data_IF_466047488396
#
_entry.id   IF_466047488396
#
_cell.length_a   1.000
_cell.length_b   1.000
_cell.length_c   1.000
_cell.angle_alpha   90.00
_cell.angle_beta   90.00
_cell.angle_gamma   90.00
#
_symmetry.space_group_name_H-M   'P 1'
#
loop_
_entity.id
_entity.type
_entity.pdbx_description
1 polymer ?
#
# COMPACT_ATOMS: atom_id res chain seq x y z
N UNK A 1 22.71 -7.54 -25.31
CA UNK A 1 22.41 -7.66 -24.66
C UNK A 1 21.19 -8.22 -23.75
N UNK A 2 20.40 -9.21 -23.50
CA UNK A 2 19.08 -9.83 -22.55
C UNK A 2 18.88 -9.06 -21.58
N UNK A 3 17.67 -8.53 -21.70
CA UNK A 3 17.21 -7.41 -20.40
C UNK A 3 15.85 -8.20 -20.39
N UNK A 4 15.55 -8.20 -18.69
CA UNK A 4 14.63 -9.03 -18.51
C UNK A 4 13.41 -7.67 -17.87
N UNK A 5 12.03 -7.90 -18.36
CA UNK A 5 11.61 -6.38 -18.72
C UNK A 5 10.08 -6.95 -17.56
N UNK A 6 10.48 -6.52 -16.54
CA UNK A 6 8.96 -6.98 -15.62
C UNK A 6 7.37 -6.32 -16.60
N UNK A 7 6.69 -7.78 -16.24
CA UNK A 7 5.22 -7.18 -17.35
C UNK A 7 4.44 -7.29 -16.04
N UNK A 8 4.54 -7.89 -14.81
CA UNK A 8 3.59 -7.89 -13.71
C UNK A 8 3.88 -7.18 -12.25
N UNK A 9 3.18 -6.63 -11.42
CA UNK A 9 3.72 -6.22 -9.97
C UNK A 9 3.92 -7.52 -9.22
N UNK A 10 4.19 -9.27 -9.80
CA UNK A 10 4.31 -9.85 -8.93
C UNK A 10 6.20 -10.17 -9.08
N UNK A 11 6.46 -9.44 -10.26
CA UNK A 11 8.31 -9.43 -10.63
C UNK A 11 8.97 -8.40 -9.89
N UNK A 12 8.08 -7.25 -9.54
CA UNK A 12 8.97 -6.69 -8.76
C UNK A 12 8.58 -6.47 -7.44
N UNK A 13 9.66 -6.53 -6.31
CA UNK A 13 9.64 -6.42 -4.92
C UNK A 13 9.65 -4.85 -4.76
N UNK A 14 8.57 -4.89 -3.19
CA UNK A 14 8.63 -3.96 -2.26
C UNK A 14 10.08 -2.87 -2.12
N UNK A 15 11.31 -3.53 -2.02
CA UNK A 15 13.00 -3.24 -1.76
C UNK A 15 13.25 -2.55 -3.49
N UNK A 16 12.93 -2.90 -4.42
CA UNK A 16 12.99 -2.19 -5.39
C UNK A 16 11.98 -0.98 -5.49
N UNK A 17 10.84 -0.97 -5.32
CA UNK A 17 10.12 0.16 -5.62
C UNK A 17 10.78 0.87 -4.65
N UNK A 18 10.91 0.68 -3.03
CA UNK A 18 11.40 1.72 -2.22
C UNK A 18 12.86 2.45 -3.15
N UNK A 19 13.70 1.75 -3.62
CA UNK A 19 14.74 2.23 -4.00
C UNK A 19 14.28 3.28 -5.33
N UNK A 20 13.86 3.09 -6.02
CA UNK A 20 13.28 3.75 -6.79
C UNK A 20 12.04 4.83 -7.09
N UNK A 21 11.52 4.66 -5.70
CA UNK A 21 10.70 5.56 -4.83
C UNK A 21 11.75 7.27 -4.27
N UNK A 22 13.07 6.22 -3.63
CA UNK A 22 14.19 7.52 -3.13
C UNK A 22 14.57 8.17 -4.43
N UNK A 23 14.65 7.46 -5.30
CA UNK A 23 15.16 8.16 -6.57
C UNK A 23 14.43 9.59 -7.14
N UNK A 24 13.18 9.50 -7.15
CA UNK A 24 12.50 10.00 -7.81
C UNK A 24 12.16 11.22 -6.55
N UNK A 25 12.04 10.72 -5.67
CA UNK A 25 12.22 11.82 -4.46
C UNK A 25 13.51 13.05 -4.15
N UNK A 26 14.97 12.38 -4.48
CA UNK A 26 15.87 13.11 -4.71
C UNK A 26 15.77 13.68 -6.23
N UNK A 27 15.49 13.24 -6.99
CA UNK A 27 16.08 13.92 -8.23
C UNK A 27 14.65 14.34 -8.80
N UNK A 28 13.69 14.83 -8.44
CA UNK A 28 12.15 15.28 -9.03
C UNK A 28 12.37 16.24 -10.41
N UNK A 29 13.56 16.66 -10.35
CA UNK A 29 13.46 18.15 -11.71
C UNK A 29 14.54 16.93 -12.64
N UNK A 30 15.19 15.92 -12.39
CA UNK A 30 15.62 15.22 -13.54
C UNK A 30 15.18 13.92 -14.06
N UNK A 31 14.02 13.91 -14.76
CA UNK A 31 13.03 12.80 -15.59
C UNK A 31 14.02 11.58 -16.84
N UNK A 32 14.98 12.58 -16.87
CA UNK A 32 16.19 11.44 -17.64
C UNK A 32 16.65 10.52 -16.91
N UNK A 33 17.36 10.85 -15.79
CA UNK A 33 18.18 10.06 -14.68
C UNK A 33 16.93 9.33 -13.86
N UNK A 34 15.62 9.34 -13.63
CA UNK A 34 14.69 9.07 -12.78
C UNK A 34 14.39 7.91 -14.42
N UNK A 35 14.17 8.25 -15.45
CA UNK A 35 13.92 6.86 -16.31
C UNK A 35 15.06 5.99 -16.34
N UNK A 36 15.88 6.38 -16.23
CA UNK A 36 17.62 5.67 -16.58
C UNK A 36 17.45 4.46 -15.29
N UNK A 37 16.93 5.14 -14.29
CA UNK A 37 17.38 4.68 -12.46
C UNK A 37 16.49 3.49 -12.73
N UNK A 38 14.91 3.56 -13.53
CA UNK A 38 13.66 2.97 -13.14
C UNK A 38 14.69 1.48 -13.85
N UNK A 39 14.73 1.96 -15.37
CA UNK A 39 15.27 1.07 -16.10
C UNK A 39 16.40 0.01 -15.08
N UNK A 40 17.11 0.22 -14.88
CA UNK A 40 18.07 -0.10 -13.87
C UNK A 40 17.84 -1.10 -12.78
N UNK A 41 16.84 -0.50 -12.16
CA UNK A 41 16.06 -0.96 -10.82
C UNK A 41 15.20 -2.14 -10.94
N UNK A 42 14.73 -1.70 -11.83
CA UNK A 42 13.26 -2.75 -12.20
C UNK A 42 14.00 -3.81 -12.50
N UNK A 43 14.85 -3.66 -13.89
CA UNK A 43 15.22 -5.08 -14.82
C UNK A 43 16.53 -5.67 -14.27
N UNK A 44 16.96 -4.89 -13.26
CA UNK A 44 17.91 -5.51 -12.12
C UNK A 44 19.25 -5.41 -12.94
N UNK A 45 20.10 -4.14 -13.74
CA UNK A 45 21.04 -4.34 -14.59
C UNK A 45 21.87 -3.17 -14.18
N UNK A 46 22.55 -2.61 -14.78
CA UNK A 46 23.75 -1.70 -14.47
C UNK A 46 23.92 -0.67 -15.33
N UNK A 47 23.43 0.84 -14.35
CA UNK A 47 23.35 2.23 -15.36
C UNK A 47 24.08 2.20 -16.44
N UNK A 48 25.68 1.76 -16.67
CA UNK A 48 26.26 1.90 -17.85
C UNK A 48 25.45 0.68 -19.03
N UNK A 49 25.41 -0.33 -18.66
CA UNK A 49 24.20 -0.74 -19.58
C UNK A 49 22.77 -0.36 -20.15
N UNK A 50 22.67 0.22 -19.35
CA UNK A 50 21.12 1.14 -19.46
C UNK A 50 21.50 2.29 -21.24
N UNK A 51 22.71 2.59 -20.67
CA UNK A 51 22.96 3.90 -21.29
C UNK A 51 23.63 2.89 -22.85
N UNK A 52 23.68 1.70 -22.72
CA UNK A 52 23.88 1.12 -24.20
C UNK A 52 23.08 0.64 -24.89
N UNK A 53 21.48 0.87 -24.64
CA UNK A 53 20.29 0.31 -24.92
C UNK A 53 20.06 1.40 -26.40
N UNK A 54 19.73 1.12 -27.36
CA UNK A 54 19.08 2.02 -28.31
C UNK A 54 17.75 3.20 -28.12
N UNK A 55 17.74 3.63 -28.66
CA UNK A 55 16.99 5.08 -27.72
C UNK A 55 15.41 4.24 -27.60
N UNK A 56 15.41 3.74 -28.73
CA UNK A 56 13.79 3.68 -28.90
C UNK A 56 13.58 2.42 -28.09
N UNK A 57 14.19 1.20 -27.70
CA UNK A 57 14.28 0.01 -26.99
C UNK A 57 14.08 0.67 -25.68
N UNK A 58 14.57 1.33 -25.24
CA UNK A 58 14.65 2.34 -24.17
C UNK A 58 13.46 2.57 -23.65
N UNK A 59 12.72 3.79 -24.40
CA UNK A 59 11.53 4.30 -24.15
C UNK A 59 10.80 3.29 -24.51
N UNK A 60 10.67 1.89 -24.96
CA UNK A 60 9.48 0.79 -25.11
C UNK A 60 10.16 0.47 -23.29
N UNK A 61 10.93 0.15 -22.91
CA UNK A 61 11.01 -0.49 -22.13
C UNK A 61 10.47 0.58 -20.64
N UNK A 62 10.84 1.61 -20.58
CA UNK A 62 10.31 2.74 -20.14
C UNK A 62 8.52 2.92 -19.41
N UNK A 63 7.89 2.53 -21.13
CA UNK A 63 6.71 2.11 -21.06
C UNK A 63 6.16 1.24 -20.31
N UNK A 64 6.70 -0.13 -20.47
CA UNK A 64 6.23 -1.27 -20.00
C UNK A 64 6.21 -1.08 -18.83
N UNK A 65 7.59 -0.97 -18.05
CA UNK A 65 7.45 -0.32 -16.91
C UNK A 65 6.45 0.22 -16.23
N UNK A 66 6.34 1.31 -16.84
CA UNK A 66 5.05 2.08 -16.20
C UNK A 66 3.82 1.51 -16.52
N UNK A 67 3.14 0.86 -17.35
CA UNK A 67 1.95 0.22 -17.67
C UNK A 67 1.93 -0.92 -16.52
N UNK A 68 3.23 -1.58 -16.08
CA UNK A 68 3.41 -2.33 -14.83
C UNK A 68 3.23 -2.05 -13.08
N UNK A 69 3.71 -0.25 -13.29
CA UNK A 69 3.65 0.04 -12.10
C UNK A 69 2.26 0.60 -11.83
N UNK A 70 1.10 0.58 -12.99
CA UNK A 70 -0.29 1.37 -12.89
C UNK A 70 -1.25 -0.20 -12.85
N UNK A 71 -0.39 -1.01 -12.30
CA UNK A 71 -1.71 -2.12 -12.37
C UNK A 71 -2.71 -1.68 -10.86
N UNK A 72 -3.67 -2.47 -11.28
CA UNK A 72 -4.41 -2.14 -9.74
C UNK A 72 -4.56 -3.84 -8.74
N UNK A 73 -4.21 -4.25 -8.37
CA UNK A 73 -4.32 -5.71 -7.67
C UNK A 73 -5.29 -5.59 -6.77
N UNK A 74 -5.98 -7.00 -6.59
CA UNK A 74 -6.54 -6.89 -5.63
C UNK A 74 -5.93 -7.69 -4.35
N UNK A 75 -6.52 -7.76 -3.18
CA UNK A 75 -6.02 -8.30 -2.23
C UNK A 75 -5.62 -9.65 -1.87
N UNK A 76 -4.48 -9.99 -1.85
CA UNK A 76 -4.32 -11.42 -1.92
C UNK A 76 -4.27 -12.22 -0.78
N UNK A 77 -4.96 -12.95 -0.03
CA UNK A 77 -5.53 -13.32 1.00
C UNK A 77 -4.23 -14.25 1.85
N UNK A 78 -3.53 -14.75 0.89
CA UNK A 78 -2.89 -15.90 1.16
C UNK A 78 -1.40 -16.02 0.41
N UNK A 79 -0.20 -15.81 0.75
CA UNK A 79 1.16 -16.17 0.03
C UNK A 79 2.00 -17.17 0.41
N UNK A 80 3.14 -17.53 -0.51
CA UNK A 80 4.44 -18.08 0.00
C UNK A 80 5.43 -17.58 -0.32
N UNK A 81 6.55 -17.05 1.21
CA UNK A 81 7.23 -16.45 0.67
C UNK A 81 8.56 -16.82 1.89
N UNK A 82 9.63 -17.11 0.93
CA UNK A 82 10.72 -17.73 1.70
C UNK A 82 10.17 -19.44 2.36
N UNK A 83 9.87 -19.85 1.67
CA UNK A 83 9.47 -21.20 2.65
C UNK A 83 8.35 -21.38 3.10
N UNK A 84 7.91 -19.60 3.97
CA UNK A 84 6.71 -19.70 4.70
C UNK A 84 5.45 -19.36 4.24
N UNK A 85 4.11 -19.91 4.54
CA UNK A 85 2.91 -19.69 3.81
C UNK A 85 2.32 -18.48 5.12
N UNK A 86 1.84 -17.27 4.12
CA UNK A 86 1.59 -15.89 5.11
C UNK A 86 -0.06 -15.69 4.80
N UNK A 87 -0.41 -15.59 5.72
CA UNK A 87 -2.00 -15.13 5.70
C UNK A 87 -2.18 -13.63 6.09
N UNK A 88 -3.22 -12.84 5.19
CA UNK A 88 -3.39 -11.58 5.73
C UNK A 88 -4.58 -12.08 7.35
N UNK A 89 -4.66 -11.15 8.08
CA UNK A 89 -5.54 -10.76 9.05
C UNK A 89 -7.01 -11.08 8.85
N UNK A 90 -7.23 -12.62 9.17
CA UNK A 90 -8.46 -13.14 8.85
C UNK A 90 -10.13 -12.35 9.28
N UNK A 91 -9.77 -11.65 10.34
CA UNK A 91 -11.40 -11.32 10.58
C UNK A 91 -10.97 -9.83 11.26
N UNK A 92 -10.86 -8.62 10.46
CA UNK A 92 -10.67 -7.14 11.04
C UNK A 92 -11.19 -6.61 11.93
N UNK A 93 -12.72 -7.12 12.33
CA UNK A 93 -13.04 -6.71 13.46
C UNK A 93 -12.40 -7.10 14.58
N UNK A 94 -11.45 -8.15 14.82
CA UNK A 94 -11.11 -8.62 16.09
C UNK A 94 -9.51 -8.46 16.12
N UNK A 95 -9.02 -6.91 15.61
CA UNK A 95 -7.74 -6.93 15.61
C UNK A 95 -7.25 -6.64 17.24
N UNK A 96 -6.19 -6.85 17.52
CA UNK A 96 -6.07 -6.40 18.94
C UNK A 96 -5.36 -4.68 18.97
N UNK A 97 -5.37 -4.62 19.68
CA UNK A 97 -5.12 -2.85 20.33
C UNK A 97 -3.88 -2.61 19.96
N UNK A 98 -2.98 -3.34 19.94
CA UNK A 98 -1.14 -3.39 19.60
C UNK A 98 -1.41 -3.46 18.13
N UNK A 99 -2.32 -4.20 17.26
CA UNK A 99 -2.05 -4.04 15.69
C UNK A 99 -3.29 -2.56 15.44
N UNK A 100 -3.98 -2.71 15.93
CA UNK A 100 -4.72 -0.99 15.58
C UNK A 100 -3.39 0.03 15.87
N UNK A 101 -2.45 -0.56 17.00
CA UNK A 101 -2.24 0.90 17.43
C UNK A 101 -0.97 0.80 15.98
N UNK A 102 -0.34 -0.40 16.02
CA UNK A 102 0.76 0.17 14.92
C UNK A 102 0.40 0.10 13.74
N UNK A 103 -0.44 -0.67 13.51
CA UNK A 103 -1.03 -0.20 11.90
C UNK A 103 -1.23 1.52 11.68
N UNK A 104 -1.82 2.12 12.75
CA UNK A 104 -2.16 3.52 12.99
C UNK A 104 -1.01 4.94 12.56
N UNK A 105 0.34 3.99 13.28
CA UNK A 105 1.61 4.39 13.27
C UNK A 105 2.21 4.33 12.42
N UNK A 106 2.27 3.48 11.14
CA UNK A 106 2.25 3.45 9.70
C UNK A 106 1.86 4.13 9.03
N UNK A 107 0.30 4.31 8.90
CA UNK A 107 -0.56 5.14 7.94
C UNK A 107 0.39 6.51 7.47
N UNK A 108 0.27 6.24 6.15
CA UNK A 108 0.99 7.73 5.46
C UNK A 108 2.72 7.22 5.85
N UNK A 109 2.83 6.70 5.96
CA UNK A 109 4.63 6.64 5.96
C UNK A 109 5.50 5.32 5.61
N UNK A 110 5.52 5.80 4.09
CA UNK A 110 6.21 4.72 3.68
C UNK A 110 7.33 3.91 3.58
N UNK A 111 8.20 4.55 4.73
CA UNK A 111 9.41 3.62 5.51
C UNK A 111 9.09 2.95 6.22
N UNK A 112 7.65 2.98 6.77
CA UNK A 112 6.90 1.62 7.64
C UNK A 112 6.15 0.76 6.96
N UNK A 113 6.43 1.06 5.45
CA UNK A 113 5.37 -0.62 4.56
C UNK A 113 6.01 -1.45 5.12
N UNK A 114 7.15 -2.14 5.58
CA UNK A 114 6.93 -3.74 6.30
C UNK A 114 6.84 -3.97 7.42
N UNK A 115 6.82 -2.72 8.31
CA UNK A 115 6.26 -3.25 9.42
C UNK A 115 4.84 -3.01 9.44
N UNK A 116 3.59 -2.30 8.68
CA UNK A 116 2.19 -2.42 8.29
C UNK A 116 2.20 -3.71 7.85
N UNK A 117 3.08 -4.43 6.59
CA UNK A 117 2.85 -6.16 6.21
C UNK A 117 3.42 -6.78 7.13
N UNK A 118 4.09 -6.51 8.37
CA UNK A 118 4.13 -7.61 8.84
C UNK A 118 2.91 -7.70 10.23
N UNK A 119 2.14 -6.70 10.26
CA UNK A 119 0.88 -6.56 11.10
C UNK A 119 -0.18 -7.23 10.41
N UNK A 120 -0.16 -7.02 9.13
CA UNK A 120 -1.57 -7.53 8.33
C UNK A 120 -0.97 -8.88 7.79
N UNK A 121 0.13 -9.47 7.49
CA UNK A 121 0.71 -10.70 7.27
C UNK A 121 1.44 -11.64 8.06
N UNK A 122 0.73 -12.44 8.83
CA UNK A 122 1.46 -13.30 9.53
C UNK A 122 1.45 -14.52 9.37
N UNK A 123 2.61 -15.73 9.70
CA UNK A 123 2.76 -17.28 9.22
C UNK A 123 1.11 -17.75 9.67
N UNK A 124 0.73 -18.93 8.90
CA UNK A 124 -0.03 -19.69 8.98
C UNK A 124 0.55 -20.50 9.67
N UNK A 125 -0.41 -20.52 11.00
CA UNK A 125 -0.54 -22.05 12.04
C UNK A 125 -0.77 -22.96 11.65
N UNK A 126 -2.49 -22.47 11.10
CA UNK A 126 -3.35 -24.24 10.84
C UNK A 126 -4.10 -23.29 9.40
N UNK A 127 -4.68 -24.49 8.80
CA UNK A 127 -5.82 -24.24 7.34
C UNK A 127 -6.08 -25.00 7.34
N UNK A 128 -7.54 -25.16 7.21
CA UNK A 128 -8.40 -26.59 6.60
C UNK A 128 -9.04 -25.49 5.78
N UNK A 129 -9.73 -26.68 4.70
CA UNK A 129 -10.80 -26.46 4.03
C UNK A 129 -12.30 -26.91 4.08
N UNK A 130 -13.17 -26.11 3.99
CA UNK A 130 -14.56 -26.37 4.56
C UNK A 130 -15.00 -25.72 3.20
N UNK A 131 -16.22 -26.87 2.49
CA UNK A 131 -17.06 -26.27 1.39
C UNK A 131 -15.93 -25.79 -0.12
N UNK A 132 -14.74 -26.08 -0.59
CA UNK A 132 -13.95 -25.12 -1.10
C UNK A 132 -14.20 -24.16 -0.66
N UNK A 133 -13.87 -23.78 0.41
CA UNK A 133 -13.43 -21.96 1.10
C UNK A 133 -12.36 -22.54 2.02
N UNK A 134 -10.80 -21.84 1.79
CA UNK A 134 -9.73 -21.85 2.62
C UNK A 134 -10.06 -21.41 3.53
N UNK A 135 -10.01 -21.62 5.22
CA UNK A 135 -9.87 -21.47 6.80
C UNK A 135 -8.06 -21.34 7.14
N UNK A 136 -8.27 -20.28 7.79
CA UNK A 136 -6.74 -20.27 8.29
C UNK A 136 -6.96 -19.53 9.63
N UNK A 137 -5.77 -20.10 10.55
CA UNK A 137 -5.49 -19.40 11.64
C UNK A 137 -3.66 -18.69 11.62
N UNK A 138 -3.53 -16.97 11.85
CA UNK A 138 -2.11 -17.12 11.82
C UNK A 138 -1.49 -16.56 13.16
N UNK A 139 -0.21 -16.40 13.49
CA UNK A 139 0.00 -16.39 14.63
C UNK A 139 -0.29 -15.39 14.81
N UNK A 140 -0.07 -15.67 16.67
CA UNK A 140 -0.93 -14.61 17.06
C UNK A 140 0.45 -13.24 17.25
N UNK A 141 -0.05 -12.02 17.27
CA UNK A 141 0.79 -10.79 17.26
C UNK A 141 1.97 -10.40 18.50
N UNK A 142 3.12 -10.26 18.12
CA UNK A 142 4.01 -10.32 19.42
C UNK A 142 4.36 -8.64 19.34
N UNK A 143 4.40 -7.85 18.64
CA UNK A 143 4.66 -6.08 18.64
C UNK A 143 6.53 -6.43 18.40
N UNK A 144 7.00 -7.39 17.71
CA UNK A 144 7.97 -7.38 16.85
C UNK A 144 8.81 -6.97 16.11
N UNK A 145 9.05 -5.48 16.12
CA UNK A 145 9.68 -4.74 14.79
C UNK A 145 10.41 -5.67 13.62
N UNK A 146 11.37 -6.53 14.44
CA UNK A 146 12.20 -7.20 13.54
C UNK A 146 11.45 -7.98 12.21
N UNK A 147 10.31 -8.65 12.60
CA UNK A 147 9.87 -9.51 11.71
C UNK A 147 9.67 -8.75 10.24
N UNK A 148 9.54 -7.44 10.06
CA UNK A 148 9.50 -6.64 9.28
C UNK A 148 10.52 -7.09 8.05
N UNK A 149 11.59 -7.33 8.43
CA UNK A 149 12.74 -7.00 7.82
C UNK A 149 12.48 -8.70 6.60
N UNK A 150 11.57 -9.53 7.00
CA UNK A 150 11.01 -10.52 5.99
C UNK A 150 10.48 -10.04 5.39
N UNK A 151 9.96 -9.35 4.96
CA UNK A 151 9.01 -8.55 4.00
C UNK A 151 9.79 -7.22 2.71
N UNK A 152 10.78 -6.98 3.34
CA UNK A 152 11.68 -6.81 1.91
C UNK A 152 11.59 -6.91 0.49
N UNK A 153 11.69 -8.01 0.70
CA UNK A 153 11.65 -8.78 -0.66
C UNK A 153 10.00 -9.35 -0.96
N UNK A 154 9.15 -8.79 -0.45
CA UNK A 154 7.85 -9.22 -0.62
C UNK A 154 7.72 -8.82 -2.07
N UNK A 155 6.63 -9.02 -3.16
CA UNK A 155 6.44 -9.10 -4.39
C UNK A 155 5.27 -7.39 -4.15
N UNK A 156 5.47 -6.93 -5.11
CA UNK A 156 4.41 -5.30 -5.39
C UNK A 156 2.91 -5.98 -4.95
N UNK A 157 2.54 -6.46 -6.08
CA UNK A 157 1.44 -6.74 -5.88
C UNK A 157 0.33 -7.47 -4.73
N UNK A 158 0.78 -7.72 -4.11
CA UNK A 158 0.85 -8.03 -2.47
C UNK A 158 0.67 -7.02 -1.73
N UNK A 159 1.40 -6.49 -1.24
CA UNK A 159 1.68 -5.03 -1.05
C UNK A 159 0.98 -4.19 -1.45
N UNK A 160 0.60 -3.98 -2.43
CA UNK A 160 -0.28 -2.67 -3.19
C UNK A 160 -1.92 -3.66 -2.67
N UNK A 161 -2.40 -4.53 -3.08
CA UNK A 161 -3.54 -5.46 -3.03
C UNK A 161 -3.84 -4.60 -1.61
N UNK A 162 -2.73 -5.29 -0.57
CA UNK A 162 -3.23 -4.78 1.33
C UNK A 162 -3.82 -3.35 1.03
N UNK A 163 -2.29 -2.76 0.88
CA UNK A 163 -2.63 -0.96 0.95
C UNK A 163 -4.27 -0.64 0.53
N UNK A 164 -4.46 -0.92 -0.87
CA UNK A 164 -5.18 -0.44 -1.91
C UNK A 164 -6.94 -1.19 -0.57
N UNK A 165 -7.03 -2.38 -0.12
CA UNK A 165 -7.88 -2.89 0.72
C UNK A 165 -8.28 -2.20 1.96
N UNK A 166 -6.97 -1.75 2.57
CA UNK A 166 -7.08 -1.54 3.87
C UNK A 166 -7.80 0.28 4.10
N UNK A 167 -7.02 1.16 2.56
CA UNK A 167 -7.64 2.31 2.53
C UNK A 167 -9.41 2.56 2.12
N UNK A 168 -9.58 1.26 1.70
CA UNK A 168 -11.06 1.18 0.76
C UNK A 168 -11.90 0.74 2.07
N UNK A 169 -11.46 -0.21 3.36
CA UNK A 169 -12.18 -0.16 4.24
C UNK A 169 -12.11 0.92 5.09
N UNK A 170 -10.91 1.54 5.97
CA UNK A 170 -11.14 2.54 6.46
C UNK A 170 -11.69 3.71 5.73
N UNK A 171 -11.96 4.33 4.39
CA UNK A 171 -12.83 5.27 3.96
C UNK A 171 -13.92 4.85 4.00
N UNK A 172 -14.17 3.73 3.90
CA UNK A 172 -16.07 3.21 4.54
C UNK A 172 -16.28 3.26 5.84
N UNK A 173 -15.38 2.91 6.87
CA UNK A 173 -15.34 3.19 8.01
C UNK A 173 -15.92 4.18 8.36
N UNK A 174 -14.75 5.62 7.57
CA UNK A 174 -15.03 6.93 8.40
C UNK A 174 -16.52 7.24 7.50
N UNK A 175 -16.59 7.04 6.11
CA UNK A 175 -18.03 7.52 5.65
C UNK A 175 -19.25 6.89 6.30
N UNK A 176 -18.87 5.78 7.15
CA UNK A 176 -20.32 5.38 7.94
C UNK A 176 -20.39 5.96 9.54
N UNK A 177 -19.65 6.16 9.89
CA UNK A 177 -19.42 7.28 11.02
C UNK A 177 -19.55 8.00 10.83
N UNK A 178 -19.37 9.53 10.03
CA UNK A 178 -19.72 10.66 9.81
C UNK A 178 -21.14 10.82 9.32
N UNK A 179 -21.96 9.34 8.77
CA UNK A 179 -23.11 9.43 8.69
C UNK A 179 -24.07 8.99 9.44
N UNK A 180 -23.55 8.46 10.63
CA UNK A 180 -24.27 7.89 11.55
C UNK A 180 -24.31 8.79 12.68
N UNK A 181 -23.55 9.57 12.81
CA UNK A 181 -23.73 10.78 13.73
C UNK A 181 -25.00 11.47 14.20
N UNK A 182 -25.43 12.23 13.05
CA UNK A 182 -26.38 13.02 12.68
C UNK A 182 -27.97 12.59 12.60
N UNK A 183 -27.88 10.72 12.22
CA UNK A 183 -28.75 9.97 12.57
C UNK A 183 -29.21 9.50 13.85
N UNK A 184 -28.10 9.46 14.81
CA UNK A 184 -28.25 9.28 15.87
C UNK A 184 -28.46 10.35 16.84
N UNK A 185 -28.25 11.41 16.76
CA UNK A 185 -28.40 12.64 17.22
C UNK A 185 -30.00 12.54 16.69
N UNK A 186 -30.37 12.72 15.61
CA UNK A 186 -31.74 12.66 15.69
C UNK A 186 -32.61 11.99 15.85
N UNK A 187 -32.75 10.92 16.25
CA UNK A 187 -33.18 9.65 16.76
C UNK A 187 -33.27 9.55 18.37
N UNK A 188 -32.59 10.10 19.13
CA UNK A 188 -32.55 10.14 20.33
C UNK A 188 -32.92 11.80 20.67
N UNK A 189 -33.31 12.66 19.71
CA UNK A 189 -33.49 14.06 20.41
C UNK A 189 -32.45 14.32 21.13
N UNK A 190 -31.58 14.43 21.15
CA UNK A 190 -30.45 14.87 21.71
C UNK A 190 -29.84 16.32 20.63
N UNK A 191 -29.68 17.23 21.24
CA UNK A 191 -29.20 18.66 20.99
C UNK A 191 -27.66 18.29 21.26
N UNK A 192 -27.24 17.91 20.00
CA UNK A 192 -25.68 17.71 20.19
C UNK A 192 -24.76 18.87 20.78
N UNK A 193 -25.23 20.26 20.66
CA UNK A 193 -24.86 21.33 21.05
C UNK A 193 -24.71 21.47 22.62
N UNK A 194 -26.00 20.70 23.05
CA UNK A 194 -26.18 20.86 24.30
C UNK A 194 -25.58 19.61 25.50
N UNK A 195 -25.75 18.46 24.87
CA UNK A 195 -24.75 17.56 25.20
C UNK A 195 -23.47 17.19 25.18
N UNK A 196 -22.54 17.69 24.21
CA UNK A 196 -21.33 17.54 24.20
C UNK A 196 -20.74 19.08 23.90
N UNK A 197 -20.52 19.77 24.53
CA UNK A 197 -20.33 21.76 23.64
C UNK A 197 -18.84 21.94 23.35
N UNK A 198 -18.01 20.55 23.23
CA UNK A 198 -17.03 20.37 22.26
C UNK A 198 -16.97 19.76 20.48
N UNK A 199 -18.27 19.06 20.76
CA UNK A 199 -18.81 17.89 19.73
C UNK A 199 -18.47 18.40 18.23
N UNK A 200 -19.00 19.39 18.13
CA UNK A 200 -18.48 20.48 16.95
C UNK A 200 -17.39 20.70 16.59
N UNK A 201 -16.71 20.34 17.31
CA UNK A 201 -14.84 20.65 17.35
C UNK A 201 -14.28 18.73 17.17
N UNK A 202 -14.94 17.99 18.06
CA UNK A 202 -14.48 16.57 17.14
C UNK A 202 -15.07 16.51 15.91
N UNK A 203 -15.97 16.68 15.84
CA UNK A 203 -17.05 16.16 13.97
C UNK A 203 -16.23 16.78 13.52
N UNK A 204 -15.89 18.00 13.38
CA UNK A 204 -14.88 18.91 12.36
C UNK A 204 -13.97 17.99 12.72
N UNK A 205 -13.31 17.47 13.65
CA UNK A 205 -11.48 16.88 13.85
C UNK A 205 -11.51 15.70 12.76
N UNK A 206 -12.88 14.95 12.90
CA UNK A 206 -13.24 13.38 11.81
C UNK A 206 -13.51 14.19 10.47
N UNK A 207 -14.09 15.18 10.08
CA UNK A 207 -14.47 15.49 8.79
C UNK A 207 -12.95 16.41 8.29
N UNK A 208 -12.21 16.59 8.85
CA UNK A 208 -10.50 17.34 8.52
C UNK A 208 -9.92 15.88 8.65
N UNK A 209 -10.39 15.24 9.51
CA UNK A 209 -9.47 14.03 9.59
C UNK A 209 -9.46 13.01 7.79
N UNK A 210 -11.13 12.75 7.69
CA UNK A 210 -11.46 12.04 6.74
C UNK A 210 -11.17 12.90 5.27
N UNK A 211 -11.00 13.94 5.34
CA UNK A 211 -10.56 15.13 3.96
C UNK A 211 -9.44 15.15 4.15
N UNK A 212 -8.25 15.23 5.07
CA UNK A 212 -6.44 14.94 5.26
C UNK A 212 -6.22 13.66 4.56
N UNK A 213 -6.97 12.56 5.39
CA UNK A 213 -6.72 11.58 4.57
C UNK A 213 -6.85 11.00 2.94
N UNK A 214 -8.36 11.08 2.78
CA UNK A 214 -8.55 11.09 1.06
C UNK A 214 -7.62 12.42 0.54
N UNK A 215 -7.08 13.45 0.48
CA UNK A 215 -6.12 13.80 -0.08
C UNK A 215 -4.88 13.73 0.18
N UNK A 216 -4.46 12.47 1.57
CA UNK A 216 -3.13 12.00 1.30
C UNK A 216 -3.26 10.76 0.52
N UNK A 217 -4.59 9.73 0.53
CA UNK A 217 -5.03 8.86 -0.77
C UNK A 217 -5.05 9.09 -2.17
N UNK A 218 -4.82 10.80 -2.21
CA UNK A 218 -5.59 11.04 -3.98
C UNK A 218 -3.32 11.49 -3.70
N UNK A 219 -3.00 11.79 -3.20
CA UNK A 219 -1.45 12.12 -3.00
C UNK A 219 -0.71 10.93 -3.38
N UNK A 220 -0.63 9.78 -2.65
CA UNK A 220 -0.49 8.82 -2.15
C UNK A 220 -0.73 7.67 -3.95
N UNK A 221 -1.97 8.35 -4.08
CA UNK A 221 -2.42 7.74 -5.60
C UNK A 221 -2.26 8.20 -6.70
N UNK A 222 -1.40 9.91 -6.70
CA UNK A 222 -0.66 10.23 -7.29
C UNK A 222 0.44 10.26 -7.39
N UNK A 223 1.33 9.64 -6.50
CA UNK A 223 2.75 9.64 -6.20
C UNK A 223 2.67 8.02 -6.28
N UNK A 224 1.72 7.08 -6.37
CA UNK A 224 2.03 5.71 -6.99
C UNK A 224 1.05 5.68 -8.25
N UNK A 225 0.84 6.99 -8.89
CA UNK A 225 0.28 6.50 -9.93
C UNK A 225 0.71 7.95 -11.09
N UNK A 226 0.29 9.28 -10.31
CA UNK A 226 0.84 9.98 -11.59
C UNK A 226 2.35 10.77 -11.77
N UNK A 227 3.36 10.40 -11.23
CA UNK A 227 4.46 10.77 -12.11
C UNK A 227 4.74 9.61 -13.22
N UNK A 228 4.20 8.77 -13.14
CA UNK A 228 4.01 8.03 -14.75
C UNK A 228 3.18 8.71 -15.77
N UNK A 229 2.28 9.40 -15.78
CA UNK A 229 1.22 9.93 -16.74
C UNK A 229 2.02 11.15 -17.65
N UNK A 230 2.70 11.59 -16.64
CA UNK A 230 3.51 12.85 -17.40
C UNK A 230 4.59 12.27 -18.46
N UNK A 231 5.41 11.64 -18.93
CA UNK A 231 6.27 10.90 -19.23
C UNK A 231 5.43 10.88 -20.96
N UNK A 232 4.28 10.85 -21.17
CA UNK A 232 3.75 10.27 -22.56
C UNK A 232 3.17 11.58 -23.41
N UNK A 233 3.03 12.41 -23.10
CA UNK A 233 2.30 13.51 -24.12
C UNK A 233 3.42 14.33 -24.77
N UNK A 234 4.53 14.08 -25.49
CA UNK A 234 5.33 14.68 -26.20
C UNK A 234 6.30 14.09 -27.18
#
# INVERSE_FOLDING_TARGET
>A
MRVVIPTDLKEITLSQYKRYQKVVADNADDETYICIQMVAIFCNIEVSDVMKLPALEFADIVKTIAQTLDQSPSLTKTFKMNGVNYGFIPNMERISLGEHATIDTCMGKDELTELMLSVMYRPITKSIKVNGEKYYEIEEFTGDESLALNFNDTPMHIVRGAMVFFWSLFSELLNHTLCSIPKMAQREKLNLAEVLPNAGDGINHLSQLAENLKLEFQTLEKSLFLNHSRYYLT
#
